data_IF_625848768303
#
_entry.id   IF_625848768303
#
_cell.length_a   1.000
_cell.length_b   1.000
_cell.length_c   1.000
_cell.angle_alpha   90.00
_cell.angle_beta   90.00
_cell.angle_gamma   90.00
#
_symmetry.space_group_name_H-M   'P 1'
#
loop_
_entity.id
_entity.type
_entity.pdbx_description
1 polymer ?
#
# COMPACT_ATOMS: atom_id res chain seq x y z
N UNK A 1 -7.27 -11.59 -47.33
CA UNK A 1 -5.70 -10.93 -47.77
C UNK A 1 -5.56 -9.68 -46.11
N UNK A 2 -4.42 -10.24 -45.40
CA UNK A 2 -3.54 -9.71 -44.52
C UNK A 2 -2.82 -8.27 -44.51
N UNK A 3 -3.78 -7.45 -43.98
CA UNK A 3 -3.21 -6.21 -44.00
C UNK A 3 -2.10 -5.79 -42.26
N UNK A 4 -1.28 -6.28 -42.24
CA UNK A 4 -0.29 -5.52 -41.48
C UNK A 4 -0.64 -4.33 -40.57
N UNK A 5 -0.44 -4.41 -39.49
CA UNK A 5 -0.21 -2.79 -38.22
C UNK A 5 0.88 -2.61 -38.32
N UNK A 6 1.58 -2.46 -39.57
CA UNK A 6 3.12 -1.35 -39.92
C UNK A 6 2.81 -0.88 -40.64
N UNK A 7 2.01 0.34 -40.84
CA UNK A 7 2.12 1.55 -41.83
C UNK A 7 1.05 2.49 -41.13
N UNK A 8 1.38 3.37 -40.01
CA UNK A 8 1.39 4.80 -39.52
C UNK A 8 2.15 5.55 -39.05
N UNK A 9 3.42 5.63 -39.50
CA UNK A 9 4.19 6.93 -39.56
C UNK A 9 4.33 7.67 -40.41
N UNK A 10 3.90 8.61 -40.85
CA UNK A 10 4.12 9.97 -41.84
C UNK A 10 2.44 10.42 -41.52
N UNK A 11 1.89 12.23 -41.48
CA UNK A 11 2.74 13.15 -41.62
C UNK A 11 2.19 14.38 -40.46
N UNK A 12 2.63 15.13 -40.03
CA UNK A 12 2.35 16.36 -39.96
C UNK A 12 3.68 17.37 -39.14
N UNK A 13 4.51 17.92 -39.42
CA UNK A 13 5.23 19.46 -38.90
C UNK A 13 4.17 20.49 -39.19
N UNK A 14 3.73 20.85 -38.10
CA UNK A 14 2.82 21.79 -37.91
C UNK A 14 3.62 22.91 -36.38
N UNK A 15 4.06 23.50 -36.41
CA UNK A 15 4.43 24.51 -35.51
C UNK A 15 3.70 25.33 -34.59
N UNK A 16 3.68 25.00 -33.40
CA UNK A 16 2.52 25.97 -32.12
C UNK A 16 3.92 26.30 -31.40
N UNK A 17 3.45 27.61 -31.69
CA UNK A 17 4.21 28.23 -30.40
C UNK A 17 3.91 28.25 -28.92
N UNK A 18 4.81 27.77 -27.94
CA UNK A 18 5.12 27.63 -26.45
C UNK A 18 4.90 29.04 -26.11
N UNK A 19 4.09 29.04 -25.69
CA UNK A 19 3.54 29.99 -24.26
C UNK A 19 4.14 29.23 -23.34
N UNK A 20 5.02 28.87 -22.75
CA UNK A 20 5.48 28.56 -21.31
C UNK A 20 5.35 29.37 -20.41
N UNK A 21 3.94 28.96 -20.08
CA UNK A 21 3.91 29.25 -18.84
C UNK A 21 4.24 28.28 -18.23
N UNK A 22 5.73 28.31 -17.52
CA UNK A 22 6.49 27.47 -16.49
C UNK A 22 5.50 28.44 -15.28
N UNK A 23 4.72 27.41 -15.21
CA UNK A 23 4.26 27.10 -13.78
C UNK A 23 5.27 26.55 -13.07
N UNK A 24 6.24 27.88 -12.73
CA UNK A 24 6.97 27.52 -11.10
C UNK A 24 6.19 27.24 -10.21
N UNK A 25 6.19 25.75 -10.28
CA UNK A 25 6.49 25.34 -9.01
C UNK A 25 7.45 25.07 -7.97
N UNK A 26 7.75 26.79 -7.77
CA UNK A 26 9.14 27.26 -7.07
C UNK A 26 8.83 26.77 -5.49
N UNK A 27 9.29 25.77 -4.74
CA UNK A 27 8.92 25.41 -3.51
C UNK A 27 9.50 26.77 -2.62
N UNK A 28 8.33 27.05 -2.16
CA UNK A 28 8.48 28.20 -1.35
C UNK A 28 9.31 27.36 0.04
N UNK A 29 10.09 27.92 0.49
CA UNK A 29 10.85 27.89 1.52
C UNK A 29 10.47 27.45 2.86
N UNK A 30 9.63 26.34 2.94
CA UNK A 30 9.25 26.41 4.35
C UNK A 30 10.23 25.43 4.99
N UNK A 31 9.89 26.03 6.03
CA UNK A 31 10.54 25.58 7.56
C UNK A 31 10.38 23.57 7.57
N UNK A 32 11.59 22.88 7.55
CA UNK A 32 11.49 21.38 6.93
C UNK A 32 10.44 20.83 8.17
N UNK A 33 9.30 20.68 7.72
CA UNK A 33 8.48 19.45 7.79
C UNK A 33 9.20 18.52 8.37
N UNK A 34 9.03 18.09 9.30
CA UNK A 34 9.19 16.62 10.00
C UNK A 34 9.47 15.94 7.95
N UNK A 35 10.36 14.77 8.45
CA UNK A 35 10.31 14.27 6.42
C UNK A 35 9.62 13.19 6.83
N UNK A 36 8.52 13.16 6.02
CA UNK A 36 7.50 12.73 5.96
C UNK A 36 7.82 11.35 5.12
N UNK A 37 7.58 10.19 5.24
CA UNK A 37 7.52 8.81 4.30
C UNK A 37 6.53 8.95 3.34
N UNK A 38 7.04 8.24 2.22
CA UNK A 38 5.46 8.25 0.94
C UNK A 38 5.82 6.47 1.34
N UNK A 39 4.33 6.04 0.97
CA UNK A 39 3.76 4.26 0.82
C UNK A 39 3.72 4.04 -0.42
N UNK A 40 4.65 2.81 -1.34
CA UNK A 40 4.01 2.40 -2.39
C UNK A 40 3.22 0.71 -1.67
N UNK A 41 2.37 1.26 -2.38
CA UNK A 41 1.53 -0.19 -1.93
C UNK A 41 1.28 -1.08 -3.22
N UNK A 42 1.72 -1.94 -3.41
CA UNK A 42 1.11 -3.19 -4.82
C UNK A 42 0.25 -4.40 -3.96
N UNK A 43 -0.79 -4.29 -5.23
CA UNK A 43 -1.43 -5.63 -4.71
C UNK A 43 -1.33 -6.28 -6.03
N UNK A 44 -0.67 -7.51 -6.12
CA UNK A 44 -0.22 -8.45 -7.21
C UNK A 44 -2.06 -9.51 -7.06
N UNK A 45 -2.74 -9.30 -8.08
CA UNK A 45 -3.97 -9.54 -8.10
C UNK A 45 -3.79 -11.49 -8.90
N UNK A 46 -3.94 -12.16 -7.90
CA UNK A 46 -3.82 -13.66 -8.71
C UNK A 46 -4.93 -14.44 -8.65
N UNK A 47 -5.89 -14.48 -8.65
CA UNK A 47 -7.20 -14.72 -9.16
C UNK A 47 -7.70 -14.52 -10.35
N UNK A 48 -7.81 -15.41 -10.82
CA UNK A 48 -8.38 -14.95 -12.32
C UNK A 48 -9.57 -14.29 -12.69
N UNK A 49 -9.30 -13.10 -13.76
CA UNK A 49 -10.51 -12.36 -13.73
C UNK A 49 -10.89 -12.42 -15.44
N UNK A 50 -10.10 -10.82 -15.93
CA UNK A 50 -10.86 -10.46 -17.30
C UNK A 50 -9.87 -10.88 -17.86
N UNK A 51 -8.49 -11.01 -17.73
CA UNK A 51 -7.31 -11.35 -18.10
C UNK A 51 -6.85 -13.08 -18.13
N UNK A 52 -7.26 -13.50 -17.47
CA UNK A 52 -6.25 -15.01 -16.91
C UNK A 52 -7.77 -15.89 -16.98
N UNK A 53 -7.59 -17.45 -17.71
CA UNK A 53 -8.67 -17.81 -17.53
C UNK A 53 -8.68 -19.12 -16.29
N UNK A 54 -7.37 -19.49 -15.51
CA UNK A 54 -7.32 -19.66 -14.33
C UNK A 54 -6.40 -18.77 -13.55
N UNK A 55 -6.12 -19.04 -12.16
CA UNK A 55 -5.46 -18.38 -11.67
C UNK A 55 -4.07 -18.39 -11.89
N UNK A 56 -3.26 -17.11 -11.33
CA UNK A 56 -1.86 -17.35 -11.64
C UNK A 56 -1.16 -17.99 -10.84
N UNK A 57 -0.14 -18.27 -10.94
CA UNK A 57 0.69 -19.63 -9.93
C UNK A 57 1.90 -18.36 -8.86
N UNK A 58 1.87 -18.57 -8.05
CA UNK A 58 1.82 -17.53 -6.74
C UNK A 58 3.61 -18.16 -6.32
N UNK A 59 3.82 -19.61 -6.73
CA UNK A 59 5.11 -19.28 -6.70
C UNK A 59 6.28 -18.94 -7.51
N UNK A 60 6.15 -18.17 -8.55
CA UNK A 60 6.55 -17.45 -9.55
C UNK A 60 6.42 -15.92 -8.90
N UNK A 61 6.06 -15.24 -8.51
CA UNK A 61 5.54 -14.14 -8.21
C UNK A 61 6.23 -14.57 -6.24
N UNK A 62 6.03 -14.99 -5.48
CA UNK A 62 7.24 -15.22 -4.20
C UNK A 62 8.41 -15.57 -4.58
N UNK A 63 9.10 -16.25 -5.75
CA UNK A 63 10.57 -16.43 -5.67
C UNK A 63 10.93 -15.07 -6.23
N UNK A 64 10.12 -14.28 -7.29
CA UNK A 64 10.63 -12.59 -7.67
C UNK A 64 10.83 -11.60 -6.60
N UNK A 65 9.45 -12.17 -5.52
CA UNK A 65 10.02 -10.88 -4.21
C UNK A 65 11.10 -11.78 -3.46
N UNK A 66 11.28 -12.89 -2.90
CA UNK A 66 11.53 -13.10 -1.67
C UNK A 66 13.37 -13.08 -2.31
N UNK A 67 13.72 -13.51 -3.89
CA UNK A 67 15.02 -13.61 -4.14
C UNK A 67 15.32 -12.44 -5.37
N UNK A 68 14.89 -11.67 -5.59
CA UNK A 68 15.05 -10.15 -6.49
C UNK A 68 14.62 -9.23 -6.36
N UNK A 69 13.22 -9.19 -5.46
CA UNK A 69 13.06 -7.79 -5.73
C UNK A 69 13.78 -7.02 -3.72
N UNK A 70 13.04 -8.16 -3.17
CA UNK A 70 13.84 -7.75 -1.65
C UNK A 70 15.09 -7.70 -1.41
N UNK A 71 15.99 -8.36 -1.81
CA UNK A 71 17.54 -8.05 -1.77
C UNK A 71 17.85 -6.43 -2.28
N UNK A 72 17.46 -6.36 -3.54
CA UNK A 72 17.53 -4.82 -4.27
C UNK A 72 16.94 -3.69 -3.71
N UNK A 73 15.71 -3.75 -3.21
CA UNK A 73 15.37 -2.99 -2.46
C UNK A 73 16.13 -2.66 -1.30
N UNK A 74 16.35 -3.39 -0.63
CA UNK A 74 17.17 -3.26 0.69
C UNK A 74 18.69 -2.59 0.26
N UNK A 75 19.05 -3.38 -0.66
CA UNK A 75 20.53 -2.55 -1.22
C UNK A 75 20.20 -0.89 -1.70
N UNK A 76 18.94 -0.52 -1.81
CA UNK A 76 19.01 0.71 -2.31
C UNK A 76 18.17 1.48 -0.95
N UNK A 77 18.78 0.83 0.52
CA UNK A 77 18.27 1.24 1.33
C UNK A 77 16.83 1.07 2.16
N UNK A 78 15.62 1.01 1.17
CA UNK A 78 14.62 0.44 1.66
C UNK A 78 14.67 -0.58 2.92
N UNK A 79 13.70 0.01 4.11
CA UNK A 79 14.04 -0.98 5.31
C UNK A 79 12.55 -1.19 5.66
N UNK A 80 12.04 -2.56 6.41
CA UNK A 80 10.86 -2.98 6.80
C UNK A 80 9.64 -3.05 6.15
N UNK A 81 10.38 -3.97 4.86
CA UNK A 81 9.24 -4.25 3.49
C UNK A 81 8.05 -5.17 4.03
N UNK A 82 7.00 -4.75 3.99
CA UNK A 82 6.08 -5.89 4.25
C UNK A 82 5.76 -6.23 2.78
N UNK A 83 5.37 -7.85 3.38
CA UNK A 83 5.12 -8.77 1.89
C UNK A 83 3.58 -9.64 2.39
N UNK A 84 2.72 -9.69 2.74
CA UNK A 84 1.34 -10.06 3.03
C UNK A 84 0.66 -10.92 2.14
N UNK A 85 -0.60 -11.83 2.17
CA UNK A 85 -1.42 -12.74 1.95
C UNK A 85 -2.79 -12.04 3.18
N UNK A 86 -3.91 -12.08 2.36
CA UNK A 86 -4.97 -12.27 3.03
C UNK A 86 -5.63 -13.33 4.23
N UNK A 87 -6.64 -12.82 4.93
CA UNK A 87 -7.01 -14.01 6.01
C UNK A 87 -8.50 -13.57 5.37
N UNK A 88 -9.15 -14.63 5.75
CA UNK A 88 -10.83 -14.42 6.04
C UNK A 88 -10.96 -14.84 7.63
N UNK A 89 -11.24 -14.09 8.45
CA UNK A 89 -11.26 -13.80 9.98
C UNK A 89 -12.89 -13.66 10.54
N UNK A 90 -13.30 -14.80 10.87
CA UNK A 90 -14.53 -14.97 11.69
C UNK A 90 -14.22 -14.39 13.13
N UNK A 91 -14.76 -12.94 13.57
CA UNK A 91 -14.67 -12.22 14.73
C UNK A 91 -14.92 -12.79 15.78
N UNK A 92 -16.11 -13.13 15.46
CA UNK A 92 -17.45 -13.58 17.13
C UNK A 92 -16.27 -14.57 17.24
N UNK A 93 -15.77 -16.03 16.21
CA UNK A 93 -15.63 -16.91 16.85
C UNK A 93 -13.98 -16.68 17.53
N UNK A 94 -13.18 -15.87 17.18
CA UNK A 94 -11.85 -15.40 17.04
C UNK A 94 -10.55 -16.45 16.02
N UNK A 95 -11.61 -16.69 15.32
CA UNK A 95 -10.75 -17.84 13.95
C UNK A 95 -10.44 -16.99 12.63
N UNK A 96 -9.26 -17.46 12.32
CA UNK A 96 -9.13 -16.97 11.00
C UNK A 96 -8.39 -18.36 10.16
N UNK A 97 -9.16 -18.24 8.53
CA UNK A 97 -8.68 -18.81 7.58
C UNK A 97 -7.94 -17.85 6.62
N UNK A 98 -6.45 -18.58 5.40
CA UNK A 98 -6.05 -18.04 4.45
C UNK A 98 -7.14 -17.92 3.97
N UNK A 99 -7.54 -16.87 3.13
CA UNK A 99 -8.41 -16.26 2.19
C UNK A 99 -7.70 -17.03 0.83
N UNK A 100 -8.54 -18.44 -0.15
CA UNK A 100 -8.12 -18.72 -1.05
C UNK A 100 -8.22 -17.81 -2.30
N UNK A 101 -6.89 -18.07 -3.15
CA UNK A 101 -6.65 -17.16 -4.04
C UNK A 101 -6.26 -15.47 -4.23
N UNK A 102 -5.69 -15.55 -2.16
CA UNK A 102 -5.50 -14.00 -1.83
C UNK A 102 -4.62 -13.33 -3.16
N UNK A 103 -4.50 -12.29 -3.51
CA UNK A 103 -3.71 -11.32 -3.75
C UNK A 103 -2.37 -11.14 -2.84
N UNK A 104 -1.05 -10.72 -3.21
CA UNK A 104 0.15 -10.31 -2.65
C UNK A 104 -0.21 -8.89 -2.55
N UNK A 105 0.04 -8.75 -1.19
CA UNK A 105 0.30 -7.23 -1.22
C UNK A 105 1.59 -7.00 -0.57
N UNK A 106 1.97 -6.03 -1.38
CA UNK A 106 3.57 -5.62 -1.01
C UNK A 106 3.90 -4.16 -0.35
N UNK A 107 4.09 -3.96 0.55
CA UNK A 107 4.35 -2.57 1.50
C UNK A 107 5.92 -2.22 1.15
N UNK A 108 6.02 -1.40 0.48
CA UNK A 108 7.67 -0.27 0.49
C UNK A 108 7.62 1.02 1.26
N UNK A 109 8.51 1.47 2.17
CA UNK A 109 8.66 2.81 2.38
C UNK A 109 9.72 3.72 1.68
N UNK A 110 9.09 4.66 0.93
CA UNK A 110 10.49 5.70 0.60
C UNK A 110 10.33 7.01 1.59
N UNK A 111 11.86 7.60 1.36
CA UNK A 111 11.88 8.88 2.62
C UNK A 111 11.70 9.83 1.62
N UNK A 112 11.18 9.66 0.12
CA UNK A 112 11.44 11.22 -0.84
C UNK A 112 10.24 10.25 -2.25
N UNK A 113 9.38 11.45 -2.92
CA UNK A 113 9.19 10.89 -3.81
C UNK A 113 10.07 10.12 -5.46
N UNK A 114 10.92 11.11 -4.93
CA UNK A 114 11.99 10.56 -6.21
C UNK A 114 12.66 9.29 -5.87
N UNK A 115 12.83 8.73 -4.50
CA UNK A 115 13.02 7.29 -4.18
C UNK A 115 12.24 6.23 -4.81
N UNK A 116 10.66 6.57 -4.64
CA UNK A 116 10.07 5.94 -5.67
C UNK A 116 10.32 5.80 -6.99
N UNK A 117 10.51 6.85 -8.12
CA UNK A 117 10.63 6.83 -8.93
C UNK A 117 12.24 6.43 -9.37
N UNK A 118 13.12 6.53 -8.80
CA UNK A 118 14.71 5.84 -8.39
C UNK A 118 14.19 4.33 -8.65
N UNK A 119 13.67 3.51 -7.54
CA UNK A 119 13.41 2.66 -7.35
C UNK A 119 13.14 1.52 -8.49
N UNK A 120 12.05 1.80 -9.39
CA UNK A 120 11.69 1.40 -10.65
C UNK A 120 12.34 1.15 -11.65
N UNK A 121 13.34 2.24 -11.56
CA UNK A 121 13.94 2.63 -12.98
C UNK A 121 15.14 1.03 -12.33
N UNK A 122 15.68 1.25 -11.19
CA UNK A 122 17.35 0.59 -10.33
C UNK A 122 16.50 -0.54 -10.71
N UNK A 123 15.42 -1.57 -10.33
CA UNK A 123 14.92 -2.50 -10.66
C UNK A 123 15.27 -3.17 -12.11
N UNK A 124 14.97 -2.33 -13.17
CA UNK A 124 14.76 -2.79 -14.21
C UNK A 124 16.33 -2.87 -14.60
N UNK A 125 17.10 -2.37 -13.97
CA UNK A 125 18.24 -2.19 -14.84
C UNK A 125 19.79 -3.06 -14.44
N UNK A 126 19.35 -3.82 -12.90
CA UNK A 126 19.69 -4.47 -12.17
C UNK A 126 20.11 -5.63 -12.78
N UNK A 127 20.85 -6.01 -13.27
CA UNK A 127 21.23 -7.72 -13.68
C UNK A 127 20.96 -8.62 -12.64
N UNK A 128 21.29 -8.32 -11.40
CA UNK A 128 21.06 -9.37 -10.20
C UNK A 128 19.56 -9.82 -10.42
N UNK A 129 18.55 -8.50 -10.36
CA UNK A 129 16.96 -8.73 -10.67
C UNK A 129 16.82 -9.49 -11.87
N UNK A 130 17.43 -9.15 -12.88
CA UNK A 130 17.50 -10.02 -14.29
C UNK A 130 17.44 -11.40 -13.99
N UNK A 131 18.93 -11.71 -13.23
CA UNK A 131 18.72 -13.17 -13.05
C UNK A 131 18.20 -13.93 -12.29
N UNK A 132 17.92 -13.78 -10.96
CA UNK A 132 17.06 -13.95 -10.17
C UNK A 132 15.83 -13.96 -10.16
N UNK A 133 14.93 -12.85 -10.66
CA UNK A 133 13.77 -12.75 -11.25
C UNK A 133 13.42 -13.45 -12.34
N UNK A 134 14.17 -14.23 -13.53
CA UNK A 134 13.85 -14.60 -15.05
C UNK A 134 12.74 -15.59 -14.93
N UNK A 135 12.36 -16.35 -14.34
CA UNK A 135 11.05 -17.16 -14.22
C UNK A 135 10.12 -16.37 -14.43
N UNK A 136 10.02 -15.29 -13.42
CA UNK A 136 8.71 -14.34 -13.23
C UNK A 136 9.12 -13.42 -14.72
N UNK A 137 9.98 -12.66 -14.62
CA UNK A 137 10.42 -11.26 -15.82
C UNK A 137 9.80 -12.01 -17.07
N UNK A 138 10.07 -13.03 -17.20
CA UNK A 138 10.07 -13.72 -18.48
C UNK A 138 8.86 -14.54 -18.74
N UNK A 139 8.02 -14.81 -17.68
CA UNK A 139 6.46 -15.58 -18.30
C UNK A 139 6.00 -15.51 -19.77
N UNK A 140 5.72 -16.32 -19.95
CA UNK A 140 4.73 -17.01 -21.23
C UNK A 140 3.14 -16.50 -21.39
N UNK A 141 2.82 -15.95 -22.19
CA UNK A 141 1.89 -15.15 -22.12
C UNK A 141 0.57 -16.23 -21.99
N UNK A 142 0.31 -17.33 -22.11
CA UNK A 142 -0.57 -18.45 -20.91
C UNK A 142 -0.46 -18.86 -20.01
N UNK A 143 0.93 -18.41 -19.31
CA UNK A 143 1.72 -18.56 -17.93
C UNK A 143 1.95 -17.55 -17.36
N UNK A 144 1.27 -16.60 -17.26
CA UNK A 144 1.43 -15.32 -16.02
C UNK A 144 1.74 -15.42 -14.65
N UNK A 145 2.18 -14.81 -14.19
CA UNK A 145 2.58 -14.38 -12.82
C UNK A 145 1.40 -13.76 -12.25
N UNK A 146 0.94 -12.96 -12.83
CA UNK A 146 -0.67 -12.35 -12.01
C UNK A 146 -1.31 -11.75 -12.99
N UNK A 147 -2.92 -12.06 -12.71
CA UNK A 147 -3.81 -11.29 -13.26
C UNK A 147 -3.88 -9.43 -13.57
N UNK A 148 -3.27 -8.88 -12.62
CA UNK A 148 -3.26 -7.57 -12.54
C UNK A 148 -2.30 -6.96 -11.44
N UNK A 149 -1.74 -5.82 -11.73
CA UNK A 149 -1.22 -5.22 -10.73
C UNK A 149 -1.62 -3.88 -10.59
N UNK A 150 -2.46 -3.61 -9.20
CA UNK A 150 -2.33 -2.40 -8.77
C UNK A 150 -1.07 -1.74 -7.82
N UNK A 151 -1.33 -0.45 -7.73
CA UNK A 151 -0.37 0.26 -7.06
C UNK A 151 -0.60 1.70 -6.67
N UNK A 152 -0.58 2.12 -5.20
CA UNK A 152 -1.01 3.44 -4.72
C UNK A 152 0.44 4.11 -4.46
N UNK A 153 0.38 5.44 -4.86
CA UNK A 153 1.27 6.27 -4.00
C UNK A 153 0.42 6.71 -2.72
N UNK A 154 0.99 6.64 -1.46
CA UNK A 154 0.54 7.17 -0.32
C UNK A 154 1.42 8.39 0.30
N UNK A 155 1.15 9.22 0.72
CA UNK A 155 1.92 10.18 1.51
C UNK A 155 1.61 10.03 3.01
N UNK A 156 2.67 10.19 4.24
CA UNK A 156 2.04 9.45 5.26
C UNK A 156 1.57 10.46 6.03
N UNK A 157 0.62 10.42 6.94
CA UNK A 157 0.09 11.32 7.73
C UNK A 157 0.56 12.05 8.75
N UNK A 158 0.00 13.36 9.78
CA UNK A 158 0.94 14.38 10.08
C UNK A 158 1.21 13.26 11.82
N UNK A 159 0.53 12.98 11.81
CA UNK A 159 0.26 12.10 13.78
C UNK A 159 1.14 10.90 13.51
N UNK A 160 1.73 10.45 11.87
CA UNK A 160 2.64 9.41 12.18
C UNK A 160 3.24 9.65 10.59
N UNK A 161 4.13 10.25 10.38
CA UNK A 161 5.26 11.03 9.43
C UNK A 161 5.66 10.08 9.22
N UNK A 162 6.18 8.77 10.01
CA UNK A 162 7.37 7.90 9.70
C UNK A 162 6.47 6.32 10.06
N UNK A 163 6.76 5.12 9.14
CA UNK A 163 6.41 3.78 9.43
C UNK A 163 6.73 3.90 10.60
N UNK A 164 5.64 3.04 11.32
CA UNK A 164 6.29 2.58 12.94
C UNK A 164 5.98 0.64 12.63
N UNK A 165 7.64 0.35 13.62
CA UNK A 165 7.76 -1.16 13.09
C UNK A 165 7.32 -1.14 14.76
N UNK A 166 6.12 -2.66 14.35
CA UNK A 166 5.39 -2.83 15.53
C UNK A 166 6.98 -3.79 16.71
N UNK A 167 6.77 -3.85 17.61
CA UNK A 167 8.04 -4.21 18.74
C UNK A 167 8.03 -5.67 18.67
N UNK A 168 7.18 -6.78 18.28
CA UNK A 168 6.42 -7.89 17.98
C UNK A 168 7.16 -8.82 16.19
N UNK A 169 7.68 -7.47 15.37
CA UNK A 169 7.86 -7.78 14.48
C UNK A 169 9.56 -7.89 14.22
N UNK A 170 10.35 -7.91 14.42
CA UNK A 170 11.42 -8.37 14.02
C UNK A 170 11.62 -9.69 14.48
N UNK A 171 11.08 -10.16 15.32
CA UNK A 171 10.88 -12.07 15.89
C UNK A 171 10.10 -12.62 14.67
N UNK A 172 9.58 -11.82 13.48
CA UNK A 172 9.39 -12.66 12.48
C UNK A 172 8.50 -13.43 12.85
N UNK A 173 7.50 -14.26 13.81
CA UNK A 173 6.40 -15.19 13.66
C UNK A 173 5.26 -14.90 13.07
N UNK A 174 4.88 -15.86 12.29
CA UNK A 174 3.98 -15.79 11.43
C UNK A 174 2.38 -15.99 12.13
N UNK A 175 2.68 -16.01 13.24
CA UNK A 175 0.92 -15.80 13.97
C UNK A 175 1.07 -14.39 14.09
N UNK A 176 1.70 -13.22 13.37
CA UNK A 176 1.63 -11.67 13.36
C UNK A 176 0.11 -11.24 12.35
N UNK A 177 -0.52 -10.75 13.10
CA UNK A 177 -1.71 -9.95 11.98
C UNK A 177 -1.61 -8.70 11.81
N UNK A 178 -2.07 -8.71 10.60
CA UNK A 178 -2.36 -6.79 10.47
C UNK A 178 -3.82 -6.76 9.66
N UNK A 179 -4.09 -5.46 10.20
CA UNK A 179 -5.34 -4.98 9.06
C UNK A 179 -5.27 -3.37 8.39
N UNK A 180 -5.00 -3.66 7.14
CA UNK A 180 -5.51 -2.77 6.41
C UNK A 180 -6.82 -2.12 5.93
N UNK A 181 -7.32 -0.79 5.97
CA UNK A 181 -8.30 -0.10 6.41
C UNK A 181 -8.12 0.79 5.78
N UNK A 182 -9.07 0.87 4.26
CA UNK A 182 -9.70 2.26 3.69
C UNK A 182 -10.71 3.04 3.65
N UNK A 183 -11.06 4.09 3.97
CA UNK A 183 -11.45 5.23 4.42
C UNK A 183 -11.91 5.96 2.83
N UNK A 184 -13.17 5.31 1.89
CA UNK A 184 -13.19 6.41 1.03
C UNK A 184 -14.02 7.67 1.15
N UNK A 185 -14.12 8.35 0.81
CA UNK A 185 -14.87 10.02 1.14
C UNK A 185 -15.19 10.23 -0.39
N UNK A 186 -16.36 10.59 -0.29
CA UNK A 186 -17.53 11.29 -1.26
C UNK A 186 -16.98 12.31 -1.79
N UNK A 187 -15.65 12.60 -1.50
CA UNK A 187 -14.64 14.26 -1.98
C UNK A 187 -13.47 14.61 -1.13
N UNK A 188 -12.48 15.36 -1.91
CA UNK A 188 -11.42 15.67 -0.80
C UNK A 188 -11.45 16.28 -0.07
N UNK A 189 -12.28 17.29 0.26
CA UNK A 189 -12.30 18.20 1.55
C UNK A 189 -13.07 17.26 2.75
N UNK A 190 -14.10 16.46 2.23
CA UNK A 190 -14.38 15.46 3.28
C UNK A 190 -13.30 14.65 3.75
N UNK A 191 -12.29 13.97 2.63
CA UNK A 191 -11.13 13.20 2.95
C UNK A 191 -9.99 13.83 4.19
N UNK A 192 -9.63 15.36 3.43
CA UNK A 192 -9.09 15.47 4.36
C UNK A 192 -9.35 16.22 5.74
N UNK A 193 -10.42 16.38 6.14
CA UNK A 193 -11.65 16.29 7.36
C UNK A 193 -11.24 14.90 8.06
N UNK A 194 -11.27 14.09 7.14
CA UNK A 194 -11.49 12.71 8.03
C UNK A 194 -9.63 12.36 9.03
N UNK A 195 -8.86 12.65 7.28
CA UNK A 195 -7.21 12.75 7.79
C UNK A 195 -6.85 13.64 9.06
N UNK A 196 -7.49 14.67 8.94
CA UNK A 196 -7.49 15.46 10.39
C UNK A 196 -7.82 14.98 11.46
N UNK A 197 -8.87 14.44 11.38
CA UNK A 197 -9.72 13.36 12.67
C UNK A 197 -8.28 12.73 13.17
N UNK A 198 -7.36 11.54 11.94
CA UNK A 198 -6.52 11.14 12.20
C UNK A 198 -5.35 11.51 13.14
N UNK A 199 -5.08 12.39 12.71
CA UNK A 199 -3.93 13.52 13.24
C UNK A 199 -4.12 14.15 14.39
N UNK A 200 -5.11 14.39 14.90
CA UNK A 200 -5.73 15.68 15.55
C UNK A 200 -5.86 14.52 17.15
N UNK A 201 -6.07 12.73 16.65
CA UNK A 201 -6.13 12.12 18.22
C UNK A 201 -6.49 10.65 17.86
N UNK A 202 -7.15 9.96 16.68
CA UNK A 202 -7.24 8.71 16.26
C UNK A 202 -6.84 7.89 16.29
N UNK A 203 -5.15 8.54 15.58
CA UNK A 203 -3.70 7.57 15.75
C UNK A 203 -3.22 7.78 17.34
N UNK A 204 -2.89 8.50 18.84
CA UNK A 204 -3.14 8.85 19.21
C UNK A 204 -3.53 7.69 20.22
N UNK A 205 -5.09 7.53 20.34
CA UNK A 205 -5.62 7.13 20.69
C UNK A 205 -5.75 5.54 20.27
N UNK A 206 -4.93 4.73 19.34
CA UNK A 206 -4.66 3.54 18.72
C UNK A 206 -3.58 3.14 19.55
N UNK A 207 -2.62 4.05 19.20
CA UNK A 207 -1.35 3.68 20.48
C UNK A 207 -1.88 3.03 21.73
N UNK A 208 -2.51 4.11 22.37
CA UNK A 208 -2.65 3.84 23.53
C UNK A 208 -3.22 2.41 24.03
N UNK A 209 -3.87 2.21 22.95
CA UNK A 209 -4.79 1.39 23.15
C UNK A 209 -4.47 -0.45 22.73
N UNK A 210 -3.12 0.01 22.37
CA UNK A 210 -2.23 -0.92 21.96
C UNK A 210 -2.38 -2.02 20.55
N UNK A 211 -3.26 -0.88 19.64
CA UNK A 211 -3.54 -1.00 18.20
C UNK A 211 -2.11 -1.21 17.38
N UNK A 212 -1.25 -1.00 17.79
CA UNK A 212 0.13 -0.84 17.22
C UNK A 212 0.15 -0.53 15.41
N UNK A 213 0.06 0.59 15.06
CA UNK A 213 -0.28 1.36 13.99
C UNK A 213 1.21 1.45 13.18
N UNK A 214 1.44 0.60 12.25
CA UNK A 214 2.03 0.83 11.28
C UNK A 214 2.39 1.74 10.16
N UNK A 215 1.58 2.16 9.55
CA UNK A 215 1.40 3.12 8.39
C UNK A 215 0.13 3.96 8.67
N UNK A 216 -0.21 5.33 8.35
CA UNK A 216 -1.37 5.99 7.56
C UNK A 216 -1.28 6.85 6.41
N UNK A 217 -2.05 7.21 5.12
CA UNK A 217 -1.30 7.29 4.29
C UNK A 217 -2.89 7.67 3.49
N UNK A 218 -2.19 9.18 3.10
CA UNK A 218 -2.93 10.16 2.33
C UNK A 218 -3.03 9.84 0.65
N UNK A 219 -3.82 8.75 0.25
CA UNK A 219 -3.88 8.08 -1.55
C UNK A 219 -3.79 9.91 -2.47
N UNK A 220 -2.59 9.62 -2.96
CA UNK A 220 -1.93 10.60 -3.80
C UNK A 220 -2.32 10.12 -5.06
N UNK A 221 -2.23 8.81 -5.28
CA UNK A 221 -2.57 8.01 -6.66
C UNK A 221 -2.97 6.70 -6.85
N UNK A 222 -3.66 6.16 -7.60
CA UNK A 222 -4.25 4.42 -7.21
C UNK A 222 -5.91 4.76 -8.14
N UNK A 223 -6.26 3.13 -7.91
CA UNK A 223 -7.62 3.57 -7.79
C UNK A 223 -8.50 3.44 -6.14
N UNK A 224 -9.97 3.85 -6.84
CA UNK A 224 -10.58 4.67 -5.86
C UNK A 224 -10.29 5.93 -4.87
N UNK A 225 -10.17 6.90 -5.47
CA UNK A 225 -9.53 8.32 -4.83
C UNK A 225 -10.92 8.80 -4.90
N UNK A 226 -11.27 9.85 -3.96
CA UNK A 226 -9.88 10.23 -2.66
C UNK A 226 -10.26 9.31 -1.39
N UNK A 227 -9.38 8.59 -1.02
CA UNK A 227 -9.37 7.73 0.34
C UNK A 227 -8.23 7.86 1.38
N UNK A 228 -8.25 7.69 2.54
CA UNK A 228 -6.84 7.14 3.18
C UNK A 228 -7.26 6.00 2.84
N UNK A 229 -5.64 5.57 3.58
CA UNK A 229 -5.31 3.99 3.97
C UNK A 229 -4.61 3.75 5.02
N UNK A 230 -4.42 2.98 6.30
CA UNK A 230 -4.17 2.98 7.23
C UNK A 230 -3.58 1.34 7.52
N UNK A 231 -2.58 1.08 8.34
CA UNK A 231 -2.59 -0.24 8.89
C UNK A 231 -2.05 -0.71 10.20
N UNK A 232 -2.88 -1.55 11.34
CA UNK A 232 -2.99 -1.93 12.48
C UNK A 232 -2.28 -3.00 12.70
N UNK A 233 -1.60 -3.63 14.01
CA UNK A 233 -1.16 -4.68 14.14
C UNK A 233 -1.03 -5.65 14.97
N UNK A 234 -1.70 -6.71 15.15
CA UNK A 234 -0.94 -7.48 17.06
C UNK A 234 -0.23 -8.57 16.31
N UNK A 235 0.12 -9.05 17.53
CA UNK A 235 1.30 -10.41 17.76
C UNK A 235 0.60 -11.21 17.46
N UNK A 236 -0.89 -11.53 17.32
CA UNK A 236 -1.96 -12.84 17.03
C UNK A 236 -3.23 -12.13 16.99
N UNK A 237 -3.91 -12.64 16.27
CA UNK A 237 -5.36 -12.35 16.29
C UNK A 237 -6.39 -12.20 17.37
N UNK A 238 -6.16 -13.11 18.17
CA UNK A 238 -6.41 -12.58 19.51
C UNK A 238 -6.46 -11.53 19.99
N UNK A 239 -5.02 -11.19 20.19
CA UNK A 239 -4.78 -9.99 20.83
C UNK A 239 -5.24 -8.66 20.13
N UNK A 240 -5.20 -8.90 18.93
CA UNK A 240 -5.50 -7.35 17.76
C UNK A 240 -7.03 -7.42 17.78
N UNK A 241 -7.56 -8.25 18.15
CA UNK A 241 -9.53 -8.47 17.98
C UNK A 241 -9.85 -7.73 19.92
N UNK A 242 -8.82 -8.13 20.47
CA UNK A 242 -9.07 -7.67 21.73
C UNK A 242 -8.67 -6.07 22.34
N UNK A 243 -7.54 -5.56 21.55
CA UNK A 243 -7.39 -4.26 21.20
C UNK A 243 -8.42 -2.99 20.49
N UNK A 244 -9.11 -3.93 19.45
CA UNK A 244 -10.22 -3.23 18.71
C UNK A 244 -11.68 -3.34 19.39
N UNK A 245 -11.82 -4.49 20.10
CA UNK A 245 -13.10 -4.07 21.00
C UNK A 245 -12.98 -2.87 22.06
N UNK A 246 -11.77 -2.26 22.13
CA UNK A 246 -12.03 -1.07 23.52
C UNK A 246 -11.91 -0.12 22.29
N UNK A 247 -11.86 0.26 21.59
CA UNK A 247 -11.72 1.75 19.99
C UNK A 247 -13.15 1.67 20.25
N UNK A 248 -13.72 1.08 20.31
CA UNK A 248 -15.13 1.82 20.10
C UNK A 248 -15.98 2.58 20.82
N UNK A 249 -15.99 2.06 22.53
CA UNK A 249 -16.66 2.23 23.70
C UNK A 249 -15.10 3.60 24.42
N UNK A 250 -13.98 3.43 23.70
CA UNK A 250 -13.26 4.36 24.01
C UNK A 250 -13.85 6.04 24.34
N UNK A 251 -14.54 6.77 25.64
CA UNK A 251 -14.65 7.78 25.79
C UNK A 251 -13.90 9.05 24.77
N UNK A 252 -12.86 8.48 24.81
CA UNK A 252 -12.02 10.13 23.86
C UNK A 252 -12.34 9.81 22.21
N UNK A 253 -12.71 8.53 21.50
CA UNK A 253 -13.22 8.28 20.24
C UNK A 253 -14.61 8.70 20.31
N UNK A 254 -15.43 8.00 21.17
CA UNK A 254 -16.55 8.52 21.49
C UNK A 254 -16.71 10.32 21.53
N UNK A 255 -16.19 10.93 22.18
CA UNK A 255 -16.55 12.80 22.04
C UNK A 255 -15.64 13.16 20.73
N UNK A 256 -14.85 12.45 20.05
CA UNK A 256 -14.17 13.05 18.93
C UNK A 256 -14.90 13.30 17.63
N UNK A 257 -15.87 11.50 17.36
CA UNK A 257 -16.80 11.32 16.15
C UNK A 257 -17.81 12.24 16.16
N UNK A 258 -17.98 12.74 17.12
CA UNK A 258 -19.78 13.41 17.46
C UNK A 258 -19.12 15.41 17.07
N UNK A 259 -17.77 15.24 17.30
CA UNK A 259 -17.35 16.68 16.90
C UNK A 259 -18.01 17.03 14.97
N UNK A 260 -18.94 18.27 14.90
CA UNK A 260 -19.13 18.47 13.94
C UNK A 260 -18.46 18.72 12.56
N UNK A 261 -17.38 19.15 12.89
CA UNK A 261 -16.10 19.03 11.71
C UNK A 261 -16.00 17.77 10.64
N UNK A 262 -16.07 16.67 12.27
CA UNK A 262 -15.66 15.49 11.39
C UNK A 262 -16.73 14.60 10.64
N UNK A 263 -17.98 15.35 10.92
CA UNK A 263 -19.43 14.51 10.24
C UNK A 263 -19.43 14.19 9.03
N UNK A 264 -19.87 13.20 8.36
CA UNK A 264 -19.83 13.29 7.44
C UNK A 264 -18.84 12.96 6.16
N UNK A 265 -17.73 12.23 6.82
CA UNK A 265 -16.23 12.35 6.06
C UNK A 265 -16.43 11.35 5.07
N UNK A 266 -16.72 9.99 5.94
CA UNK A 266 -16.12 8.84 5.19
C UNK A 266 -17.75 8.07 4.16
N UNK A 267 -17.32 7.80 3.05
CA UNK A 267 -18.60 7.41 2.28
C UNK A 267 -18.63 5.49 2.56
N UNK A 268 -17.62 5.39 2.56
CA UNK A 268 -17.28 3.64 2.41
C UNK A 268 -16.18 3.21 3.38
N UNK A 269 -15.96 2.25 4.45
CA UNK A 269 -15.18 1.34 4.79
C UNK A 269 -14.94 0.12 4.85
N UNK A 270 -13.62 -0.19 4.51
CA UNK A 270 -13.25 -1.51 3.88
C UNK A 270 -12.72 -2.01 4.68
N UNK A 271 -11.90 -3.26 5.67
CA UNK A 271 -11.17 -4.23 6.39
C UNK A 271 -10.44 -4.87 5.90
N UNK A 272 -9.08 -5.35 5.86
CA UNK A 272 -8.50 -6.63 4.63
C UNK A 272 -7.81 -7.09 5.61
N UNK A 273 -7.68 -7.90 6.31
CA UNK A 273 -6.73 -9.18 7.23
C UNK A 273 -5.50 -9.62 6.45
N UNK A 274 -4.34 -9.32 7.40
CA UNK A 274 -3.52 -9.92 6.19
C UNK A 274 -2.35 -10.42 7.42
N UNK A 275 -1.59 -11.78 6.75
CA UNK A 275 -0.80 -12.13 7.32
C UNK A 275 0.53 -12.24 6.64
N UNK A 276 1.43 -11.76 6.93
CA UNK A 276 2.89 -12.09 6.91
C UNK A 276 3.55 -12.78 5.97
N UNK A 277 3.76 -13.19 4.94
CA UNK A 277 4.70 -14.06 4.23
C UNK A 277 6.24 -14.29 4.94
N UNK A 278 6.50 -15.81 4.71
CA UNK A 278 7.69 -15.90 5.53
C UNK A 278 9.29 -15.41 5.53
N UNK A 279 9.27 -14.20 4.16
CA UNK A 279 10.39 -13.65 4.12
C UNK A 279 9.81 -12.25 4.08
N UNK A 280 8.56 -12.03 4.51
CA UNK A 280 8.38 -10.79 4.95
C UNK A 280 8.89 -9.69 6.43
N UNK A 281 9.35 -8.78 6.00
CA UNK A 281 10.31 -7.49 7.44
C UNK A 281 9.44 -7.45 8.19
N UNK A 282 8.19 -7.34 8.20
CA UNK A 282 6.93 -6.58 8.83
C UNK A 282 6.32 -7.61 9.69
#
# INVERSE_FOLDING_TARGET
MNTSRRSFIQTSLAATAAAALTSRLAAAPNAPAAARDYYELRCYHLRAGSRLKTDANPALLDRYLEQALLPAVSQLGLKNTGVFTELDVNKAAGTSTPKLSSPVWLLLTHPTLESFVQVSASLNADPAVQSAGGDYLSTKKNQPAFERIDTWLLRSFQGLPQMSVPPFSPQRSPARVFEMRDYESHGELPALRKMAMFDEGEINLMQDLGLNPVCFGQALAGPDLPHLRYITSGPDLTTHLHNWSKFGPDPRWLAMKDLPRFANTVSKNTACFLTPKPYSQL
#
